data_IF_990280062547
#
_entry.id   IF_990280062547
#
_cell.length_a   1.000
_cell.length_b   1.000
_cell.length_c   1.000
_cell.angle_alpha   90.00
_cell.angle_beta   90.00
_cell.angle_gamma   90.00
#
_symmetry.space_group_name_H-M   'P 1'
#
loop_
_entity.id
_entity.type
_entity.pdbx_description
1 polymer ?
#
# COMPACT_ATOMS: atom_id res chain seq x y z
N UNK A 1 2.00 12.07 38.74
CA UNK A 1 2.74 13.12 37.85
C UNK A 1 2.78 11.83 36.55
N UNK A 2 1.48 11.79 35.74
CA UNK A 2 1.55 10.86 34.69
C UNK A 2 1.50 11.94 33.12
N UNK A 3 2.34 11.12 32.38
CA UNK A 3 2.28 10.99 30.64
C UNK A 3 3.05 10.03 30.23
N UNK A 4 2.53 9.08 29.98
CA UNK A 4 3.28 8.39 28.95
C UNK A 4 2.77 9.35 27.94
N UNK A 5 3.92 9.78 27.12
CA UNK A 5 3.51 10.37 25.81
C UNK A 5 4.25 9.23 24.82
N UNK A 6 3.54 8.46 24.65
CA UNK A 6 3.63 6.56 23.65
C UNK A 6 3.90 7.76 22.80
N UNK A 7 5.66 7.79 22.38
CA UNK A 7 6.01 8.03 21.09
C UNK A 7 4.93 7.20 20.25
N UNK A 8 4.11 7.86 19.27
CA UNK A 8 3.57 7.81 17.58
C UNK A 8 3.86 5.99 17.48
N UNK A 9 2.67 5.16 17.92
CA UNK A 9 2.89 4.16 17.16
C UNK A 9 2.76 4.27 16.27
N UNK A 10 3.75 3.35 15.68
CA UNK A 10 4.32 3.03 14.99
C UNK A 10 3.03 2.32 13.63
N UNK A 11 2.42 3.22 13.14
CA UNK A 11 1.53 3.37 12.50
C UNK A 11 1.95 2.61 11.40
N UNK A 12 1.29 1.19 11.27
CA UNK A 12 1.41 0.61 10.34
C UNK A 12 0.45 0.97 9.12
N UNK A 13 0.35 1.23 8.02
CA UNK A 13 -0.65 1.77 7.17
C UNK A 13 -1.42 0.63 6.78
N UNK A 14 -2.72 0.56 7.32
CA UNK A 14 -3.82 -0.58 7.26
C UNK A 14 -3.52 -1.25 5.33
N UNK A 15 -3.15 -2.23 5.37
CA UNK A 15 -2.89 -2.56 4.34
C UNK A 15 -4.13 -2.32 3.12
N UNK A 16 -4.04 -1.48 2.09
CA UNK A 16 -4.61 -0.95 0.96
C UNK A 16 -5.35 -2.26 0.51
N UNK A 17 -6.71 -2.42 0.38
CA UNK A 17 -7.72 -3.57 -0.02
C UNK A 17 -8.84 -2.97 -1.16
N UNK A 18 -8.38 -3.70 -1.96
CA UNK A 18 -9.43 -3.30 -3.39
C UNK A 18 -10.17 -4.46 -3.48
N UNK A 19 -11.87 -4.37 -3.53
CA UNK A 19 -12.47 -5.30 -3.72
C UNK A 19 -13.55 -5.31 -5.57
N UNK A 20 -12.74 -6.33 -5.65
CA UNK A 20 -12.67 -6.51 -7.31
C UNK A 20 -13.38 -7.70 -7.50
N UNK A 21 -14.29 -8.46 -6.63
CA UNK A 21 -15.31 -9.44 -6.59
C UNK A 21 -14.57 -10.45 -7.50
N UNK A 22 -14.95 -11.00 -8.27
CA UNK A 22 -14.53 -11.91 -9.68
C UNK A 22 -14.13 -11.75 -10.40
N UNK A 23 -13.77 -10.17 -10.49
CA UNK A 23 -13.01 -9.67 -12.07
C UNK A 23 -11.41 -9.57 -12.00
N UNK A 24 -10.52 -9.71 -12.70
CA UNK A 24 -9.05 -9.53 -12.66
C UNK A 24 -8.68 -7.92 -13.06
N UNK A 25 -7.39 -8.13 -12.11
CA UNK A 25 -7.24 -6.44 -12.06
C UNK A 25 -6.21 -6.50 -13.26
N UNK A 26 -6.98 -5.24 -14.05
CA UNK A 26 -5.84 -4.72 -15.53
C UNK A 26 -4.00 -4.81 -15.34
N UNK A 27 -4.48 -3.43 -14.24
CA UNK A 27 -2.93 -2.42 -14.11
C UNK A 27 -3.00 -1.91 -12.51
N UNK A 28 -1.96 -1.86 -11.81
CA UNK A 28 -2.08 -0.75 -10.73
C UNK A 28 -0.93 0.17 -10.89
N UNK A 29 -1.40 1.33 -11.00
CA UNK A 29 -0.39 2.44 -10.60
C UNK A 29 -0.42 2.99 -9.48
N UNK A 30 0.92 3.06 -8.68
CA UNK A 30 1.37 3.87 -7.58
C UNK A 30 2.05 5.16 -7.70
N UNK A 31 1.43 5.78 -7.36
CA UNK A 31 2.15 7.22 -7.25
C UNK A 31 2.91 7.90 -6.29
N UNK A 32 3.62 7.61 -6.47
CA UNK A 32 4.86 8.30 -4.67
C UNK A 32 4.91 9.66 -4.66
N UNK A 33 5.11 10.06 -3.28
CA UNK A 33 5.33 11.23 -3.19
C UNK A 33 6.52 12.08 -3.45
N UNK A 34 7.47 11.25 -4.27
CA UNK A 34 8.94 12.12 -5.10
C UNK A 34 8.04 12.32 -6.56
N UNK A 35 6.95 12.08 -6.99
CA UNK A 35 6.64 11.80 -8.44
C UNK A 35 6.83 10.74 -8.96
N UNK A 36 7.25 9.71 -8.68
CA UNK A 36 7.19 9.12 -9.56
C UNK A 36 6.05 7.60 -9.90
N UNK A 37 6.03 7.09 -10.51
CA UNK A 37 4.92 6.18 -10.93
C UNK A 37 5.44 5.18 -11.28
N UNK A 38 5.16 4.26 -10.44
CA UNK A 38 4.81 2.58 -10.41
C UNK A 38 4.00 1.75 -10.61
N UNK A 39 4.20 1.30 -12.15
CA UNK A 39 2.99 0.61 -12.76
C UNK A 39 3.20 -0.95 -12.70
N UNK A 40 2.14 -2.07 -11.98
CA UNK A 40 2.31 -3.30 -12.39
C UNK A 40 1.07 -3.51 -13.01
N UNK A 41 1.42 -4.26 -14.05
CA UNK A 41 0.54 -5.20 -14.98
C UNK A 41 -0.36 -6.33 -14.12
N UNK A 42 -1.44 -6.82 -14.73
CA UNK A 42 -1.82 -7.93 -14.24
C UNK A 42 -1.36 -8.15 -12.50
N UNK A 43 -1.55 -7.25 -11.88
CA UNK A 43 -1.65 -7.76 -10.42
C UNK A 43 -2.57 -9.06 -10.19
N UNK A 44 -1.71 -9.95 -9.33
CA UNK A 44 -2.00 -11.27 -8.70
C UNK A 44 -3.35 -10.88 -7.87
N UNK A 45 -4.44 -11.32 -7.81
CA UNK A 45 -5.80 -11.10 -7.44
C UNK A 45 -5.81 -12.15 -5.82
N UNK A 46 -6.09 -11.78 -4.36
CA UNK A 46 -6.48 -12.59 -3.34
C UNK A 46 -5.29 -12.41 -3.12
N UNK A 47 -3.91 -11.41 -3.14
CA UNK A 47 -2.42 -11.29 -2.39
C UNK A 47 -2.19 -10.32 -2.59
N UNK A 48 -1.17 -10.13 -0.99
CA UNK A 48 -1.26 -9.19 -0.83
C UNK A 48 0.36 -8.63 -1.50
N UNK A 49 0.38 -7.55 -1.73
CA UNK A 49 1.64 -7.17 -2.52
C UNK A 49 2.23 -6.48 -1.69
N UNK A 50 3.61 -6.62 -1.30
CA UNK A 50 4.36 -5.38 -1.03
C UNK A 50 5.40 -4.45 -2.00
N UNK A 51 5.06 -3.56 -2.25
CA UNK A 51 5.30 -1.94 -2.90
C UNK A 51 6.58 -1.58 -2.03
N UNK A 52 7.69 -1.34 -2.60
CA UNK A 52 8.53 -0.62 -2.09
C UNK A 52 9.29 0.58 -3.49
N UNK A 53 9.42 1.95 -3.09
CA UNK A 53 10.27 2.46 -3.51
C UNK A 53 11.33 2.34 -3.99
N UNK A 54 11.99 1.88 -5.19
CA UNK A 54 13.43 1.32 -5.92
C UNK A 54 13.42 3.12 -5.79
N UNK A 55 15.13 3.21 -4.52
CA UNK A 55 15.81 4.49 -4.64
C UNK A 55 16.69 4.90 -6.06
#
# INVERSE_FOLDING_TARGET
>A
MVSPTRSYLSQVELPVTFGLGQQAAKSLSIHWPDGTVQEIESPKLQATLVVEQEK
#
